data_IF_998155621774
#
_entry.id   IF_998155621774
#
_cell.length_a   1.000
_cell.length_b   1.000
_cell.length_c   1.000
_cell.angle_alpha   90.00
_cell.angle_beta   90.00
_cell.angle_gamma   90.00
#
_symmetry.space_group_name_H-M   'P 1'
#
loop_
_entity.id
_entity.type
_entity.pdbx_description
1 polymer ?
#
# COMPACT_ATOMS: atom_id res chain seq x y z
N UNK A 1 -56.28 -35.65 41.09
CA UNK A 1 -55.59 -34.88 41.46
C UNK A 1 -53.66 -35.90 40.97
N UNK A 2 -53.14 -34.89 40.01
CA UNK A 2 -51.79 -35.18 39.19
C UNK A 2 -51.10 -33.89 39.44
N UNK A 3 -50.58 -33.55 40.06
CA UNK A 3 -49.56 -32.53 40.37
C UNK A 3 -48.51 -32.42 38.72
N UNK A 4 -48.05 -31.42 38.50
CA UNK A 4 -47.33 -30.93 37.32
C UNK A 4 -45.74 -31.23 37.86
N UNK A 5 -45.09 -32.33 37.38
CA UNK A 5 -43.56 -32.14 37.70
C UNK A 5 -43.04 -30.81 37.06
N UNK A 6 -42.01 -29.45 37.71
CA UNK A 6 -41.79 -28.55 37.60
C UNK A 6 -40.16 -29.11 37.58
N UNK A 7 -39.62 -29.17 36.30
CA UNK A 7 -38.51 -30.06 36.71
C UNK A 7 -37.54 -28.51 36.55
N UNK A 8 -36.81 -27.61 37.45
CA UNK A 8 -36.15 -26.97 38.30
C UNK A 8 -34.89 -26.35 36.74
N UNK A 9 -33.93 -27.74 36.88
CA UNK A 9 -33.21 -27.85 36.12
C UNK A 9 -32.98 -26.83 34.75
N UNK A 10 -34.06 -27.36 33.73
CA UNK A 10 -34.38 -27.02 32.67
C UNK A 10 -34.35 -25.42 32.18
N UNK A 11 -34.93 -24.82 33.00
CA UNK A 11 -34.63 -22.91 33.44
C UNK A 11 -33.05 -22.74 33.40
N UNK A 12 -32.08 -23.48 33.75
CA UNK A 12 -30.88 -23.14 34.65
C UNK A 12 -30.14 -23.13 33.44
N UNK A 13 -30.35 -24.51 33.03
CA UNK A 13 -29.86 -24.91 31.66
C UNK A 13 -30.25 -24.06 30.46
N UNK A 14 -30.77 -23.80 30.48
CA UNK A 14 -31.64 -22.79 29.51
C UNK A 14 -30.67 -21.23 28.87
N UNK A 15 -30.90 -21.06 30.34
CA UNK A 15 -30.14 -19.14 31.08
C UNK A 15 -28.83 -19.64 30.41
N UNK A 16 -28.27 -20.56 30.37
CA UNK A 16 -26.84 -21.00 30.75
C UNK A 16 -26.25 -20.76 29.78
N UNK A 17 -26.91 -21.70 29.08
CA UNK A 17 -26.84 -21.68 26.93
C UNK A 17 -27.11 -19.99 26.55
N UNK A 18 -27.91 -19.00 26.76
CA UNK A 18 -28.49 -17.95 26.62
C UNK A 18 -27.46 -17.16 27.12
N UNK A 19 -26.58 -17.09 28.12
CA UNK A 19 -25.34 -16.46 28.31
C UNK A 19 -24.08 -17.21 27.60
N UNK A 20 -23.76 -18.10 27.21
CA UNK A 20 -22.67 -18.54 26.93
C UNK A 20 -22.66 -18.02 25.03
N UNK A 21 -23.99 -17.83 24.55
CA UNK A 21 -24.53 -17.37 23.72
C UNK A 21 -23.84 -16.14 23.38
N UNK A 22 -24.44 -15.34 24.53
CA UNK A 22 -23.80 -13.48 24.58
C UNK A 22 -22.35 -13.61 24.48
N UNK A 23 -21.83 -14.59 25.27
CA UNK A 23 -20.43 -14.56 25.57
C UNK A 23 -19.20 -14.88 24.28
N UNK A 24 -19.91 -15.26 22.93
CA UNK A 24 -19.37 -15.55 21.97
C UNK A 24 -19.18 -14.71 20.84
N UNK A 25 -19.99 -13.77 21.10
CA UNK A 25 -19.63 -12.86 20.00
C UNK A 25 -18.06 -12.04 19.19
N UNK A 26 -18.02 -12.28 18.22
CA UNK A 26 -16.20 -12.12 17.48
C UNK A 26 -16.85 -10.64 18.10
N UNK A 27 -15.57 -9.53 18.59
CA UNK A 27 -15.86 -7.90 18.78
C UNK A 27 -14.49 -8.07 18.09
N UNK A 28 -14.71 -7.09 16.83
CA UNK A 28 -13.52 -6.68 16.08
C UNK A 28 -12.99 -5.53 16.97
N UNK A 29 -11.56 -5.80 18.18
CA UNK A 29 -10.98 -5.07 18.47
C UNK A 29 -10.14 -4.22 17.56
N UNK A 30 -10.58 -3.15 17.03
CA UNK A 30 -9.12 -1.79 16.33
C UNK A 30 -7.66 -1.82 16.90
N UNK A 31 -7.77 -1.42 18.18
CA UNK A 31 -6.47 -1.88 18.47
C UNK A 31 -5.65 -3.14 18.46
N UNK A 32 -6.38 -4.27 18.75
CA UNK A 32 -5.59 -5.59 18.40
C UNK A 32 -5.22 -5.65 16.70
N UNK A 33 -6.02 -5.11 16.08
CA UNK A 33 -5.72 -4.81 14.42
C UNK A 33 -4.80 -3.96 14.13
N UNK A 34 -4.71 -2.97 14.69
CA UNK A 34 -3.43 -2.06 14.51
C UNK A 34 -1.83 -2.77 15.18
N UNK A 35 -2.15 -3.17 16.19
CA UNK A 35 -0.92 -3.84 17.17
C UNK A 35 -0.48 -4.92 16.53
N UNK A 36 -1.49 -5.54 15.25
CA UNK A 36 -0.81 -6.96 14.64
C UNK A 36 -0.13 -6.66 13.27
N UNK A 37 -0.86 -5.62 12.95
CA UNK A 37 -0.21 -4.20 11.53
C UNK A 37 0.67 -4.05 11.48
N UNK A 38 1.32 -3.27 12.97
CA UNK A 38 2.11 -2.87 13.43
C UNK A 38 3.59 -3.77 14.00
N UNK A 39 3.19 -4.75 14.28
CA UNK A 39 3.99 -5.90 14.51
C UNK A 39 4.66 -6.54 13.10
N UNK A 40 3.55 -6.47 12.02
CA UNK A 40 4.17 -6.94 11.10
C UNK A 40 5.17 -5.87 10.20
N UNK A 41 4.71 -4.65 10.29
CA UNK A 41 5.19 -3.64 9.25
C UNK A 41 6.04 -2.80 10.12
N UNK A 42 6.26 -2.86 11.11
CA UNK A 42 6.91 -1.65 12.29
C UNK A 42 8.50 -1.72 12.08
N UNK A 43 9.07 -2.82 11.52
CA UNK A 43 10.30 -2.93 10.75
C UNK A 43 10.70 -2.19 9.75
N UNK A 44 9.91 -2.46 8.63
CA UNK A 44 9.45 -1.84 7.61
C UNK A 44 9.63 -0.25 7.71
N UNK A 45 8.17 0.12 8.36
CA UNK A 45 7.85 1.77 8.44
C UNK A 45 8.66 2.26 9.39
N UNK A 46 9.31 1.85 9.75
CA UNK A 46 10.18 2.75 11.16
C UNK A 46 8.89 3.61 12.21
N UNK A 47 7.84 3.63 11.97
CA UNK A 47 6.69 4.26 12.50
C UNK A 47 5.51 3.46 13.38
N UNK A 48 4.25 4.05 13.87
CA UNK A 48 3.17 3.24 14.11
C UNK A 48 1.95 3.55 13.74
N UNK A 49 1.53 2.79 13.21
CA UNK A 49 -0.48 3.00 12.51
C UNK A 49 -0.86 3.21 13.65
N UNK A 50 -1.60 4.34 13.71
CA UNK A 50 -2.73 4.90 14.16
C UNK A 50 -3.85 5.61 13.64
N UNK A 51 -5.15 5.37 13.59
CA UNK A 51 -6.84 5.80 13.19
C UNK A 51 -7.19 6.48 14.57
N UNK A 52 -6.96 7.60 13.79
CA UNK A 52 -7.73 9.06 14.72
C UNK A 52 -9.19 8.81 14.47
N UNK A 53 -9.77 8.75 15.75
CA UNK A 53 -11.76 8.62 15.74
C UNK A 53 -12.08 9.75 16.76
N UNK A 54 -11.56 10.75 17.24
CA UNK A 54 -11.78 11.58 17.44
C UNK A 54 -11.05 12.90 17.17
N UNK A 55 -11.82 13.78 17.24
CA UNK A 55 -11.29 15.47 17.23
C UNK A 55 -9.88 15.25 17.81
N UNK A 56 -9.77 15.36 19.03
CA UNK A 56 -8.58 15.12 19.86
C UNK A 56 -7.37 14.31 19.65
N UNK A 57 -7.69 12.98 19.09
CA UNK A 57 -6.70 12.52 18.37
C UNK A 57 -6.31 12.72 17.46
N UNK A 58 -7.01 13.19 16.79
CA UNK A 58 -6.76 13.90 15.64
C UNK A 58 -6.03 14.77 15.64
N UNK A 59 -6.20 16.30 16.41
CA UNK A 59 -5.36 17.17 16.56
C UNK A 59 -3.93 17.07 16.81
N UNK A 60 -4.15 15.71 18.32
CA UNK A 60 -2.71 15.24 18.86
C UNK A 60 -1.73 14.44 17.26
N UNK A 61 -2.29 13.83 16.55
CA UNK A 61 -1.62 13.53 15.02
C UNK A 61 -1.11 14.38 14.42
N UNK A 62 -2.30 15.76 14.11
CA UNK A 62 -1.26 16.77 13.26
C UNK A 62 -0.14 17.63 14.10
N UNK A 63 0.26 17.90 15.64
CA UNK A 63 0.82 18.17 15.96
C UNK A 63 1.95 17.66 15.94
N UNK A 64 2.05 16.37 16.26
CA UNK A 64 3.30 15.34 15.81
C UNK A 64 3.44 15.37 14.60
N UNK A 65 2.61 15.32 13.46
CA UNK A 65 3.26 15.77 11.94
C UNK A 65 3.92 16.94 11.59
N UNK A 66 3.49 17.96 12.67
CA UNK A 66 4.12 19.61 12.61
C UNK A 66 5.47 19.41 13.03
N UNK A 67 5.47 18.64 14.13
CA UNK A 67 7.10 18.36 14.95
C UNK A 67 8.01 17.94 13.66
N UNK A 68 7.78 16.71 12.88
CA UNK A 68 8.60 16.34 11.80
C UNK A 68 8.51 17.56 10.79
N UNK A 69 7.93 18.68 11.01
CA UNK A 69 8.58 19.24 9.79
C UNK A 69 9.32 20.32 9.81
N UNK A 70 9.88 20.68 11.13
CA UNK A 70 10.55 21.80 11.68
C UNK A 70 11.77 21.58 11.66
N UNK A 71 12.33 20.34 11.15
CA UNK A 71 13.56 20.10 10.52
C UNK A 71 13.76 19.53 8.99
N UNK A 72 15.19 19.20 8.60
CA UNK A 72 15.09 18.67 7.39
C UNK A 72 14.26 17.34 7.56
N UNK A 73 13.66 17.17 6.46
CA UNK A 73 13.08 15.77 6.17
C UNK A 73 13.74 14.52 5.67
N UNK A 74 14.50 13.63 6.10
CA UNK A 74 14.63 12.79 5.63
C UNK A 74 13.78 11.84 4.97
N UNK A 75 14.22 10.60 4.73
CA UNK A 75 13.49 9.01 4.07
C UNK A 75 12.33 8.76 5.06
N UNK A 76 13.51 8.51 6.23
CA UNK A 76 12.17 7.94 7.34
C UNK A 76 10.96 8.65 7.94
N UNK A 77 11.75 10.15 8.23
CA UNK A 77 10.46 11.12 8.46
C UNK A 77 9.69 11.47 7.64
N UNK A 78 9.92 11.26 6.17
CA UNK A 78 8.79 11.47 5.13
C UNK A 78 8.09 10.23 4.92
N UNK A 79 8.62 8.69 5.52
CA UNK A 79 7.74 7.69 6.14
C UNK A 79 6.68 8.16 7.69
N UNK A 80 7.59 8.25 8.11
CA UNK A 80 6.53 8.39 9.54
C UNK A 80 5.38 10.20 9.34
N UNK A 81 5.77 10.97 8.83
CA UNK A 81 4.93 11.97 8.28
C UNK A 81 4.04 11.26 7.86
N UNK A 82 3.66 10.98 6.76
CA UNK A 82 2.80 10.01 5.96
C UNK A 82 2.27 9.02 6.67
N UNK A 83 2.69 8.08 7.51
CA UNK A 83 1.84 7.41 8.41
C UNK A 83 0.71 8.55 9.08
N UNK A 84 1.50 9.69 9.83
CA UNK A 84 0.51 10.64 10.84
C UNK A 84 0.03 11.34 10.51
N UNK A 85 0.61 11.85 8.87
CA UNK A 85 -0.44 13.41 8.05
C UNK A 85 -1.80 12.66 7.18
N UNK A 86 -0.35 11.42 6.51
CA UNK A 86 -2.21 11.52 5.46
C UNK A 86 -3.34 10.73 5.59
N UNK A 87 -4.51 12.00 4.59
CA UNK A 87 -5.84 10.98 4.88
C UNK A 87 -5.87 9.98 4.11
N UNK A 88 -5.24 9.86 3.05
CA UNK A 88 -5.65 8.27 2.37
C UNK A 88 -4.92 6.91 3.13
N UNK A 89 -3.79 7.52 3.82
CA UNK A 89 -3.67 6.42 5.32
C UNK A 89 -4.81 5.60 5.98
N UNK A 90 -5.18 6.95 6.72
CA UNK A 90 -6.40 7.42 7.40
C UNK A 90 -7.71 6.44 6.89
N UNK A 91 -8.24 7.09 5.72
CA UNK A 91 -8.85 6.37 4.79
C UNK A 91 -8.53 4.66 4.58
N UNK A 92 -7.77 4.14 4.30
CA UNK A 92 -7.26 2.91 4.38
C UNK A 92 -7.10 2.34 5.82
N UNK A 93 -6.64 2.09 6.62
CA UNK A 93 -6.83 2.24 8.29
C UNK A 93 -8.42 1.82 8.32
N UNK A 94 -9.42 3.05 8.00
CA UNK A 94 -10.55 2.95 8.39
C UNK A 94 -11.14 1.77 7.57
N UNK A 95 -10.98 1.70 6.16
CA UNK A 95 -11.73 0.71 5.11
C UNK A 95 -11.23 -0.72 5.48
N UNK A 96 -10.25 -0.78 6.19
CA UNK A 96 -9.51 -2.53 7.08
C UNK A 96 -10.54 -2.02 8.19
N UNK A 97 -10.72 -1.81 8.80
CA UNK A 97 -11.91 -1.92 10.00
C UNK A 97 -13.15 -1.64 9.80
N UNK A 98 -13.92 -1.62 8.71
CA UNK A 98 -15.45 -1.65 8.38
C UNK A 98 -14.86 -3.45 7.74
N UNK A 99 -14.12 -3.54 6.86
CA UNK A 99 -13.66 -5.04 6.40
C UNK A 99 -13.71 -5.66 7.62
N UNK A 100 -13.06 -5.60 8.54
CA UNK A 100 -12.89 -6.87 9.57
C UNK A 100 -14.27 -6.65 10.56
N UNK A 101 -14.85 -5.64 10.60
CA UNK A 101 -16.54 -5.62 11.34
C UNK A 101 -17.49 -6.47 10.43
N UNK A 102 -17.55 -6.52 8.93
CA UNK A 102 -18.15 -7.16 8.20
C UNK A 102 -17.93 -8.52 8.51
N UNK A 103 -16.47 -8.72 8.27
CA UNK A 103 -16.36 -10.23 8.44
C UNK A 103 -17.01 -10.59 9.56
N UNK A 104 -16.80 -10.20 10.84
CA UNK A 104 -17.12 -10.50 11.92
C UNK A 104 -18.54 -10.32 12.30
N UNK A 105 -19.69 -9.92 11.77
CA UNK A 105 -20.93 -9.90 11.23
C UNK A 105 -20.97 -11.20 10.76
N UNK A 106 -20.68 -11.22 9.53
CA UNK A 106 -20.97 -12.72 8.89
C UNK A 106 -20.65 -14.13 9.78
N UNK A 107 -19.85 -14.03 10.66
CA UNK A 107 -19.87 -15.10 11.93
C UNK A 107 -20.74 -14.80 13.30
N UNK A 108 -21.74 -14.04 12.73
CA UNK A 108 -22.70 -13.92 14.02
C UNK A 108 -24.14 -14.55 13.78
N UNK A 109 -24.77 -14.78 14.82
CA UNK A 109 -26.52 -15.47 14.82
C UNK A 109 -26.91 -14.45 13.93
N UNK A 110 -28.21 -14.90 13.12
CA UNK A 110 -29.36 -14.31 12.44
C UNK A 110 -29.90 -13.28 13.44
N UNK A 111 -30.89 -12.42 13.62
CA UNK A 111 -31.53 -11.88 14.56
C UNK A 111 -32.54 -13.07 14.54
N UNK A 112 -33.94 -13.01 15.51
CA UNK A 112 -34.34 -13.59 15.22
C UNK A 112 -35.75 -12.70 15.06
N UNK A 113 -36.97 -13.22 14.03
CA UNK A 113 -37.97 -12.09 13.24
C UNK A 113 -39.36 -12.46 14.82
N UNK A 114 -39.40 -11.38 14.70
CA UNK A 114 -40.88 -10.96 14.84
C UNK A 114 -42.06 -10.74 14.67
N UNK A 115 -42.69 -11.89 14.30
CA UNK A 115 -43.89 -11.19 13.14
C UNK A 115 -45.58 -11.03 14.26
N UNK A 116 -45.85 -10.17 14.16
CA UNK A 116 -47.25 -9.68 14.49
C UNK A 116 -48.34 -9.71 13.24
N UNK A 117 -49.36 -10.37 13.56
CA UNK A 117 -50.41 -10.96 12.66
C UNK A 117 -51.90 -10.51 13.54
N UNK A 118 -52.56 -9.49 12.70
CA UNK A 118 -54.14 -9.28 13.13
C UNK A 118 -55.10 -9.77 11.80
N UNK A 119 -55.64 -11.15 12.25
CA UNK A 119 -56.46 -11.43 11.27
C UNK A 119 -57.68 -11.16 12.01
N UNK A 120 -59.22 -10.79 10.82
CA UNK A 120 -60.64 -10.86 11.30
C UNK A 120 -61.30 -11.95 10.50
N UNK A 121 -62.03 -12.47 10.95
CA UNK A 121 -62.84 -13.67 9.84
C UNK A 121 -64.43 -13.77 10.55
N UNK A 122 -65.16 -12.77 10.03
CA UNK A 122 -66.47 -12.83 10.80
C UNK A 122 -66.61 -12.01 12.26
N UNK A 123 -66.94 -13.12 13.02
CA UNK A 123 -66.99 -12.58 14.74
C UNK A 123 -65.72 -13.09 15.31
N UNK A 124 -64.83 -13.79 15.03
CA UNK A 124 -63.74 -13.95 15.36
C UNK A 124 -62.58 -12.86 14.97
N UNK A 125 -62.21 -12.42 16.06
CA UNK A 125 -60.57 -11.53 15.98
C UNK A 125 -59.55 -12.46 16.33
N UNK A 126 -58.55 -12.64 15.17
CA UNK A 126 -57.16 -13.76 16.16
C UNK A 126 -55.84 -12.34 16.12
N UNK A 127 -55.32 -12.06 17.13
CA UNK A 127 -53.68 -11.53 17.16
C UNK A 127 -52.57 -13.12 17.38
N UNK A 128 -52.34 -13.58 15.94
CA UNK A 128 -50.82 -14.06 15.88
C UNK A 128 -49.57 -13.25 16.33
N UNK A 129 -48.91 -14.08 17.00
CA UNK A 129 -47.30 -13.69 17.35
C UNK A 129 -46.95 -14.55 17.33
N UNK A 130 -45.51 -14.43 16.57
CA UNK A 130 -44.31 -15.66 16.00
C UNK A 130 -43.26 -14.92 16.70
N UNK A 131 -42.38 -15.94 17.01
CA UNK A 131 -41.09 -15.86 17.08
C UNK A 131 -40.07 -16.57 16.52
N UNK A 132 -39.31 -16.45 14.88
CA UNK A 132 -38.77 -17.61 14.51
C UNK A 132 -37.32 -17.44 14.40
N UNK A 133 -36.75 -18.81 14.34
CA UNK A 133 -35.12 -18.58 14.41
C UNK A 133 -34.46 -19.07 13.32
N UNK A 134 -33.29 -18.94 12.78
CA UNK A 134 -32.93 -19.88 11.89
C UNK A 134 -32.13 -21.19 12.88
N UNK A 135 -32.75 -22.49 12.54
CA UNK A 135 -32.13 -23.54 13.38
C UNK A 135 -30.35 -23.47 12.90
N UNK A 136 -30.91 -23.99 11.61
CA UNK A 136 -29.23 -24.26 10.43
C UNK A 136 -28.36 -22.81 11.15
N UNK A 137 -28.90 -21.85 10.98
CA UNK A 137 -27.64 -20.83 11.85
C UNK A 137 -27.41 -21.33 12.96
N UNK A 138 -28.29 -21.81 13.72
CA UNK A 138 -27.10 -21.99 15.23
C UNK A 138 -26.36 -23.20 14.55
N UNK A 139 -26.80 -24.16 14.02
CA UNK A 139 -26.01 -25.50 13.86
C UNK A 139 -24.38 -25.05 12.95
N UNK A 140 -24.96 -24.33 12.02
CA UNK A 140 -23.60 -23.37 11.13
C UNK A 140 -22.41 -22.77 11.90
N UNK A 141 -23.29 -22.02 12.45
CA UNK A 141 -22.11 -20.98 13.07
C UNK A 141 -20.75 -21.00 13.79
N UNK A 142 -20.34 -22.55 14.44
CA UNK A 142 -19.09 -22.65 14.35
C UNK A 142 -18.00 -22.50 13.20
N UNK A 143 -18.92 -22.90 12.16
CA UNK A 143 -18.17 -22.84 10.54
C UNK A 143 -18.10 -21.20 10.33
N UNK A 144 -19.07 -20.88 10.61
CA UNK A 144 -19.87 -19.57 10.00
C UNK A 144 -18.18 -18.29 10.82
N UNK A 145 -18.48 -18.97 12.13
CA UNK A 145 -17.40 -18.20 13.12
C UNK A 145 -16.24 -18.10 12.71
N UNK A 146 -15.82 -20.06 12.16
CA UNK A 146 -14.51 -19.86 11.81
C UNK A 146 -14.02 -19.65 10.30
N UNK A 147 -14.84 -19.13 9.37
CA UNK A 147 -15.10 -18.25 8.01
C UNK A 147 -14.53 -16.94 8.34
N UNK A 148 -15.22 -16.26 9.49
CA UNK A 148 -15.47 -15.18 9.59
C UNK A 148 -14.10 -14.59 10.32
N UNK A 149 -13.20 -15.89 11.35
CA UNK A 149 -12.08 -15.38 12.16
C UNK A 149 -10.79 -15.90 10.65
N UNK A 150 -11.37 -16.11 9.43
CA UNK A 150 -10.27 -16.26 8.69
C UNK A 150 -10.35 -14.88 7.86
N UNK A 151 -11.38 -14.28 7.50
CA UNK A 151 -11.72 -13.52 7.07
C UNK A 151 -11.28 -12.16 7.48
N UNK A 152 -11.31 -12.17 8.75
CA UNK A 152 -10.08 -11.08 9.68
C UNK A 152 -9.20 -11.73 9.79
N UNK A 153 -8.20 -12.31 9.70
CA UNK A 153 -7.08 -12.31 9.76
C UNK A 153 -6.28 -11.95 8.58
N UNK A 154 -7.17 -12.41 7.22
CA UNK A 154 -6.86 -12.11 5.93
C UNK A 154 -6.94 -10.69 5.79
N UNK A 155 -7.87 -9.45 6.20
CA UNK A 155 -7.70 -8.81 6.39
C UNK A 155 -6.87 -7.97 6.67
N UNK A 156 -6.26 -8.16 7.76
CA UNK A 156 -4.70 -8.05 8.62
C UNK A 156 -3.57 -8.07 7.55
N UNK A 157 -3.53 -9.19 7.34
CA UNK A 157 -2.50 -9.20 6.17
C UNK A 157 -2.46 -8.45 4.76
N UNK A 158 -3.84 -8.12 4.53
CA UNK A 158 -3.65 -7.48 3.13
C UNK A 158 -3.43 -6.14 3.57
N UNK A 159 -4.17 -5.57 5.44
CA UNK A 159 -3.70 -4.25 5.71
C UNK A 159 -2.01 -4.14 5.55
N UNK A 160 -1.36 -4.76 5.97
CA UNK A 160 -0.02 -4.77 6.25
C UNK A 160 0.74 -4.41 4.97
N UNK A 161 0.28 -5.45 3.95
CA UNK A 161 0.69 -5.00 2.31
C UNK A 161 0.53 -3.96 1.78
N UNK A 162 -0.77 -3.29 2.11
CA UNK A 162 -1.18 -2.18 1.65
C UNK A 162 -0.55 -0.94 2.75
N UNK A 163 -0.04 -1.21 3.52
CA UNK A 163 1.03 -0.49 4.49
C UNK A 163 2.41 -0.19 3.44
N UNK A 164 3.07 -1.72 2.95
CA UNK A 164 3.81 -1.83 2.92
C UNK A 164 3.86 -1.11 1.61
N UNK A 165 3.15 -1.46 0.54
CA UNK A 165 3.26 -0.52 -0.68
C UNK A 165 3.00 1.22 -0.28
N UNK A 166 2.35 1.73 -0.10
CA UNK A 166 2.45 3.01 0.80
C UNK A 166 3.51 3.76 1.11
N UNK A 167 3.86 2.88 1.94
CA UNK A 167 5.70 3.19 2.45
C UNK A 167 6.43 3.04 1.39
N UNK A 168 6.44 2.18 0.30
CA UNK A 168 7.35 1.85 -0.29
C UNK A 168 7.00 3.16 -1.40
N UNK A 169 5.94 3.67 -1.87
CA UNK A 169 5.26 5.10 -3.01
C UNK A 169 6.17 6.11 -2.17
N UNK A 170 5.71 6.05 -0.89
CA UNK A 170 6.50 7.39 0.13
C UNK A 170 8.24 7.21 -0.05
N UNK A 171 9.20 6.44 -0.42
CA UNK A 171 10.28 5.93 0.35
C UNK A 171 10.47 6.72 -1.66
N UNK A 172 9.93 5.82 -2.78
CA UNK A 172 10.26 6.09 -3.79
C UNK A 172 10.03 7.78 -4.23
N UNK A 173 9.04 8.02 -3.62
CA UNK A 173 8.83 9.81 -4.06
C UNK A 173 9.51 10.76 -3.60
N UNK A 174 9.92 10.66 -2.54
CA UNK A 174 11.18 11.00 -1.24
C UNK A 174 12.29 11.23 -2.44
N UNK A 175 13.04 10.32 -2.93
CA UNK A 175 14.00 9.82 -3.24
C UNK A 175 14.07 10.50 -4.74
N UNK A 176 12.74 10.95 -5.57
CA UNK A 176 12.43 11.90 -7.12
C UNK A 176 12.75 12.78 -6.85
N UNK A 177 12.43 13.29 -5.24
CA UNK A 177 12.20 15.00 -4.81
C UNK A 177 13.40 15.48 -4.43
N UNK A 178 14.80 14.49 -3.82
CA UNK A 178 15.72 15.18 -3.51
C UNK A 178 16.32 14.87 -4.51
N UNK A 179 16.42 13.79 -5.38
CA UNK A 179 17.44 13.69 -6.74
C UNK A 179 16.91 15.01 -7.77
N UNK A 180 15.66 15.58 -7.68
CA UNK A 180 15.47 16.49 -8.25
C UNK A 180 15.25 18.02 -8.27
N UNK A 181 15.59 18.06 -6.72
CA UNK A 181 16.65 19.25 -5.86
C UNK A 181 17.96 19.62 -6.40
N UNK A 182 18.35 17.98 -6.67
CA UNK A 182 19.87 18.14 -6.54
C UNK A 182 20.00 18.24 -8.37
N UNK A 183 19.40 17.98 -8.63
CA UNK A 183 19.85 18.05 -10.44
C UNK A 183 19.33 19.98 -10.73
N UNK A 184 18.31 20.07 -10.25
CA UNK A 184 17.94 21.93 -10.39
C UNK A 184 19.27 22.52 -9.89
N UNK A 185 20.04 22.48 -8.63
CA UNK A 185 20.60 22.94 -8.22
C UNK A 185 22.30 22.87 -9.07
N UNK A 186 22.11 21.76 -9.88
CA UNK A 186 23.18 21.49 -11.04
C UNK A 186 22.96 22.50 -11.95
N UNK A 187 21.57 22.10 -12.97
CA UNK A 187 21.41 22.80 -13.58
C UNK A 187 21.50 24.25 -13.96
N UNK A 188 21.31 24.89 -12.95
CA UNK A 188 21.54 26.47 -12.64
C UNK A 188 22.85 26.93 -12.59
N UNK A 189 23.36 26.17 -11.86
CA UNK A 189 25.17 26.51 -11.88
C UNK A 189 25.58 25.83 -12.80
N UNK A 190 25.31 25.30 -14.13
CA UNK A 190 25.70 24.93 -15.63
C UNK A 190 24.97 25.94 -16.48
N UNK A 191 23.78 26.93 -16.36
CA UNK A 191 23.41 27.59 -16.73
C UNK A 191 24.53 29.28 -16.24
N UNK A 192 24.60 29.49 -15.60
CA UNK A 192 25.37 30.64 -14.50
C UNK A 192 26.58 30.32 -15.95
N UNK A 193 27.16 29.13 -15.99
CA UNK A 193 28.89 28.51 -16.01
C UNK A 193 28.46 29.16 -17.95
N UNK A 194 27.32 28.70 -18.57
CA UNK A 194 27.42 28.68 -19.93
C UNK A 194 26.47 30.73 -19.88
N UNK A 195 25.94 31.11 -19.53
CA UNK A 195 26.26 32.68 -19.48
C UNK A 195 27.10 33.12 -19.87
N UNK A 196 27.84 33.07 -18.83
CA UNK A 196 29.45 33.77 -19.09
C UNK A 196 30.15 33.12 -19.71
N UNK A 197 30.40 31.98 -20.78
CA UNK A 197 31.09 31.26 -21.49
C UNK A 197 30.12 32.33 -22.88
N UNK A 198 28.74 32.25 -23.11
CA UNK A 198 28.79 32.95 -24.04
C UNK A 198 28.91 34.25 -24.00
N UNK A 199 29.06 34.80 -23.02
CA UNK A 199 28.68 36.55 -23.14
C UNK A 199 30.51 37.02 -23.24
N UNK A 200 31.64 35.93 -22.52
CA UNK A 200 33.23 36.08 -23.17
C UNK A 200 33.32 35.73 -24.85
N UNK A 201 32.52 34.94 -25.31
CA UNK A 201 32.54 34.56 -26.55
C UNK A 201 32.30 35.65 -27.40
N UNK A 202 31.18 36.35 -27.14
CA UNK A 202 30.63 37.78 -27.81
C UNK A 202 31.45 38.93 -27.79
N UNK A 203 32.40 39.12 -26.62
CA UNK A 203 33.19 40.03 -26.50
C UNK A 203 34.75 39.56 -27.32
N UNK A 204 35.65 38.47 -27.34
CA UNK A 204 36.32 37.58 -27.95
C UNK A 204 36.19 37.87 -29.17
N UNK A 205 35.05 37.65 -29.90
CA UNK A 205 34.53 38.03 -31.38
C UNK A 205 34.29 39.31 -32.24
N UNK A 206 34.26 40.57 -30.71
CA UNK A 206 34.11 41.74 -31.08
C UNK A 206 35.35 42.48 -31.34
N UNK A 207 36.67 41.90 -30.81
CA UNK A 207 37.91 41.88 -30.48
C UNK A 207 38.54 41.20 -31.39
N UNK A 208 37.85 40.35 -32.38
CA UNK A 208 38.48 39.30 -33.61
C UNK A 208 39.33 38.42 -33.77
N UNK A 209 39.23 37.82 -31.80
CA UNK A 209 39.67 36.91 -31.54
C UNK A 209 39.13 35.69 -31.50
N UNK A 210 38.19 35.60 -31.98
CA UNK A 210 37.03 34.26 -31.96
C UNK A 210 35.93 34.79 -33.17
N UNK A 211 36.13 33.41 -34.40
CA UNK A 211 35.00 33.70 -35.19
C UNK A 211 33.57 33.17 -35.23
N UNK A 212 32.99 33.57 -35.63
CA UNK A 212 31.52 33.46 -35.76
C UNK A 212 30.95 32.22 -35.49
N UNK A 213 31.51 30.91 -35.93
CA UNK A 213 31.26 29.35 -35.72
C UNK A 213 31.86 28.96 -34.20
N UNK A 214 32.65 29.60 -33.74
CA UNK A 214 33.37 29.21 -32.17
C UNK A 214 32.38 30.00 -31.51
N UNK A 215 31.77 31.30 -31.29
CA UNK A 215 30.46 32.23 -30.79
C UNK A 215 28.97 31.30 -30.98
N UNK A 216 28.96 30.55 -32.41
CA UNK A 216 27.47 30.13 -32.78
C UNK A 216 27.63 29.05 -31.26
N UNK A 217 28.67 28.11 -31.68
CA UNK A 217 28.82 27.12 -30.70
C UNK A 217 28.40 26.93 -29.30
N UNK A 218 28.76 28.64 -28.66
CA UNK A 218 29.06 28.89 -27.27
C UNK A 218 27.38 29.45 -27.32
N UNK A 219 27.04 30.12 -27.96
CA UNK A 219 25.19 29.97 -27.69
C UNK A 219 24.62 29.53 -28.22
N UNK A 220 24.49 28.21 -28.97
CA UNK A 220 23.81 26.74 -29.10
C UNK A 220 23.93 26.25 -27.81
N UNK A 221 25.29 26.47 -26.70
CA UNK A 221 25.33 25.73 -25.49
C UNK A 221 24.28 26.31 -24.36
N UNK A 222 24.72 27.93 -24.68
CA UNK A 222 23.76 28.41 -23.30
C UNK A 222 22.71 28.18 -23.43
N UNK A 223 22.03 28.05 -24.92
CA UNK A 223 20.19 28.07 -25.07
C UNK A 223 19.91 26.57 -24.74
N UNK A 224 20.72 25.51 -24.98
CA UNK A 224 20.46 24.69 -24.18
C UNK A 224 20.77 24.05 -22.66
N UNK A 225 21.39 25.22 -22.28
CA UNK A 225 22.02 25.60 -20.81
C UNK A 225 20.17 25.80 -19.94
N UNK A 226 19.90 26.47 -20.97
CA UNK A 226 18.76 27.59 -20.50
C UNK A 226 17.48 26.73 -20.56
N UNK A 227 17.25 25.45 -21.65
CA UNK A 227 16.41 24.55 -21.70
C UNK A 227 16.46 23.37 -20.79
N UNK A 228 17.70 23.01 -20.18
CA UNK A 228 17.56 22.16 -19.33
C UNK A 228 17.18 22.24 -18.26
N UNK A 229 17.46 24.03 -17.35
CA UNK A 229 17.32 24.87 -16.47
C UNK A 229 15.44 24.79 -16.53
N UNK A 230 14.85 24.95 -17.42
CA UNK A 230 13.58 25.09 -17.43
C UNK A 230 12.81 23.86 -17.03
N UNK A 231 13.49 22.39 -18.03
CA UNK A 231 13.15 21.06 -17.47
C UNK A 231 13.24 20.82 -15.89
N UNK A 232 14.72 20.86 -15.66
CA UNK A 232 14.66 20.68 -14.33
C UNK A 232 14.50 21.27 -12.90
N UNK A 233 13.19 23.04 -13.42
CA UNK A 233 12.76 23.48 -12.68
C UNK A 233 11.45 22.40 -12.46
N UNK A 234 10.71 22.25 -13.90
CA UNK A 234 9.50 21.61 -13.67
C UNK A 234 9.64 20.39 -13.04
N UNK A 235 10.60 19.41 -13.16
CA UNK A 235 10.89 18.61 -13.02
C UNK A 235 10.86 18.17 -11.26
N UNK A 236 11.63 19.43 -10.54
CA UNK A 236 11.57 19.55 -9.10
C UNK A 236 10.51 19.42 -8.55
N UNK A 237 9.55 20.58 -9.72
CA UNK A 237 8.25 21.26 -8.80
C UNK A 237 7.35 19.93 -9.09
N UNK A 238 7.39 19.43 -9.93
CA UNK A 238 6.03 17.52 -10.43
C UNK A 238 6.66 16.75 -8.99
N UNK A 239 7.90 16.66 -9.05
CA UNK A 239 8.16 15.43 -8.20
C UNK A 239 8.04 16.17 -6.23
N UNK A 240 8.22 17.47 -6.36
CA UNK A 240 8.00 17.80 -5.15
C UNK A 240 6.66 17.52 -4.86
N UNK A 241 5.56 18.16 -5.42
CA UNK A 241 4.05 17.82 -5.60
C UNK A 241 3.55 16.26 -5.51
N UNK A 242 4.31 15.51 -5.98
CA UNK A 242 4.22 13.98 -5.64
C UNK A 242 3.90 13.69 -4.45
N UNK A 243 5.47 13.98 -3.94
CA UNK A 243 5.84 13.62 -2.85
C UNK A 243 5.04 14.86 -1.50
N UNK A 244 4.67 15.63 -1.79
CA UNK A 244 3.26 16.66 -1.15
C UNK A 244 2.16 15.36 -0.94
N UNK A 245 1.65 15.33 -1.84
CA UNK A 245 0.20 14.75 -2.54
C UNK A 245 0.32 13.36 -1.78
N UNK A 246 1.32 12.29 -1.37
CA UNK A 246 1.70 11.01 -0.49
C UNK A 246 1.87 11.37 0.84
N UNK A 247 2.52 12.58 1.36
CA UNK A 247 2.45 12.87 2.24
C UNK A 247 1.05 13.45 2.92
N UNK A 248 0.10 14.25 2.43
CA UNK A 248 -1.13 13.99 2.94
C UNK A 248 -0.94 15.72 3.13
N UNK A 249 0.08 16.46 2.68
CA UNK A 249 0.02 17.81 2.96
C UNK A 249 -0.91 18.90 3.31
N UNK A 250 -1.42 19.78 3.77
CA UNK A 250 -2.03 21.03 3.18
C UNK A 250 -0.90 21.92 2.60
N UNK A 251 -1.50 23.38 1.81
CA UNK A 251 -0.63 24.32 1.65
C UNK A 251 0.48 24.69 2.62
N UNK A 252 -0.15 25.26 4.22
CA UNK A 252 0.65 25.93 4.91
C UNK A 252 1.82 24.58 5.32
N UNK A 253 1.77 23.42 5.48
CA UNK A 253 2.69 21.93 5.82
C UNK A 253 3.57 22.11 4.43
N UNK A 254 2.95 21.79 3.24
CA UNK A 254 3.81 21.76 1.99
C UNK A 254 4.82 23.46 1.99
N UNK A 255 4.66 24.22 2.55
CA UNK A 255 5.59 25.47 2.70
C UNK A 255 6.63 25.46 3.57
N UNK A 256 6.54 24.46 4.88
CA UNK A 256 7.28 23.89 5.55
C UNK A 256 8.26 22.76 5.11
N UNK A 257 7.69 22.19 4.28
CA UNK A 257 8.45 20.89 3.82
C UNK A 257 10.02 21.39 2.94
N UNK A 258 10.81 20.72 3.94
CA UNK A 258 12.27 21.05 4.29
C UNK A 258 13.00 19.95 3.54
N UNK A 259 13.27 19.72 1.97
CA UNK A 259 14.08 18.32 1.86
C UNK A 259 16.07 18.61 1.90
N UNK A 260 16.99 17.32 1.80
CA UNK A 260 17.99 17.49 2.18
C UNK A 260 18.66 17.83 0.89
N UNK A 261 19.80 18.64 0.30
CA UNK A 261 20.32 18.87 -0.84
C UNK A 261 20.76 18.09 -1.65
N UNK A 262 20.79 16.53 -1.45
CA UNK A 262 21.54 15.85 -1.76
C UNK A 262 21.16 14.28 -1.26
N UNK A 263 20.79 13.33 -2.01
CA UNK A 263 21.03 11.96 -1.69
C UNK A 263 21.75 11.20 -0.43
N UNK A 264 21.46 10.61 0.21
CA UNK A 264 22.18 10.12 1.16
C UNK A 264 23.37 9.39 0.66
N UNK A 265 24.68 9.31 1.40
CA UNK A 265 25.85 8.37 0.66
C UNK A 265 25.55 7.10 0.17
N UNK A 266 25.89 6.63 -0.70
CA UNK A 266 26.13 5.25 -1.21
C UNK A 266 26.37 3.94 0.44
N UNK A 267 25.89 3.07 0.41
CA UNK A 267 26.05 1.79 1.81
C UNK A 267 27.85 2.05 1.20
N UNK A 268 28.52 1.48 2.49
CA UNK A 268 30.19 1.17 2.19
C UNK A 268 30.03 -0.03 1.21
N UNK A 269 29.55 -1.26 1.84
CA UNK A 269 29.01 -2.45 0.83
C UNK A 269 27.39 -2.97 0.57
N UNK A 270 27.33 -3.12 -0.84
CA UNK A 270 26.00 -3.87 -1.52
C UNK A 270 25.91 -4.84 -0.04
N UNK A 271 24.71 -5.08 0.14
CA UNK A 271 23.50 -6.65 1.12
C UNK A 271 24.07 -7.60 -0.08
N UNK A 272 24.65 -8.42 0.99
CA UNK A 272 24.73 -10.16 0.43
C UNK A 272 23.85 -10.97 -0.14
N UNK A 273 23.60 -11.98 -0.95
CA UNK A 273 22.88 -12.55 -1.22
C UNK A 273 22.10 -13.30 -0.15
N UNK A 274 23.20 -13.63 0.70
CA UNK A 274 22.83 -14.63 1.55
C UNK A 274 22.07 -13.93 2.81
N UNK A 275 22.37 -12.59 3.00
CA UNK A 275 21.74 -11.77 4.09
C UNK A 275 20.31 -11.47 3.47
N UNK A 276 19.71 -11.24 1.86
CA UNK A 276 18.82 -11.24 1.43
C UNK A 276 17.78 -12.26 1.18
N UNK A 277 18.80 -13.44 1.25
CA UNK A 277 17.47 -14.58 0.63
C UNK A 277 17.29 -14.95 2.49
N UNK A 278 17.78 -14.85 3.31
CA UNK A 278 17.28 -15.10 4.91
C UNK A 278 16.28 -14.26 5.32
N UNK A 279 16.45 -13.21 4.73
CA UNK A 279 15.01 -11.88 5.14
C UNK A 279 13.69 -12.04 4.55
N UNK A 280 14.48 -12.61 3.13
CA UNK A 280 12.89 -12.91 2.08
C UNK A 280 12.41 -14.36 2.43
N UNK A 281 12.86 -15.24 3.67
CA UNK A 281 12.19 -16.63 4.72
C UNK A 281 11.44 -16.37 5.55
N UNK A 282 11.23 -15.09 5.90
CA UNK A 282 10.56 -14.86 6.98
C UNK A 282 9.21 -13.91 6.67
N UNK A 283 8.47 -15.13 6.47
CA UNK A 283 6.84 -15.14 6.45
C UNK A 283 6.29 -13.94 5.06
N UNK A 284 6.71 -13.64 3.95
CA UNK A 284 6.01 -12.97 2.75
C UNK A 284 4.87 -12.87 2.97
N UNK A 285 4.26 -11.57 2.77
CA UNK A 285 2.79 -11.04 2.94
C UNK A 285 2.35 -11.53 1.74
N UNK A 286 2.32 -11.69 0.50
CA UNK A 286 2.09 -12.50 -0.79
C UNK A 286 1.94 -13.56 -0.17
N UNK A 287 2.61 -14.48 -0.11
CA UNK A 287 2.34 -15.98 0.20
C UNK A 287 1.22 -16.02 1.15
N UNK A 288 1.32 -15.24 2.49
CA UNK A 288 0.61 -15.57 3.41
C UNK A 288 -1.19 -14.89 3.33
N UNK A 289 -0.99 -14.24 2.10
CA UNK A 289 -2.52 -13.44 1.33
C UNK A 289 -3.35 -14.64 0.25
N UNK A 290 -2.29 -15.40 -0.11
CA UNK A 290 -2.50 -16.36 -1.17
C UNK A 290 -2.68 -17.77 -0.36
N UNK A 291 -2.26 -17.79 1.04
CA UNK A 291 -2.81 -18.86 2.15
C UNK A 291 -3.63 -18.46 2.18
N UNK A 292 -3.79 -17.45 2.56
CA UNK A 292 -5.20 -17.19 3.55
C UNK A 292 -6.70 -17.29 3.02
N UNK A 293 -6.19 -16.71 1.51
CA UNK A 293 -7.42 -16.84 0.64
C UNK A 293 -7.77 -18.38 0.01
N UNK A 294 -6.84 -19.15 -0.12
CA UNK A 294 -7.17 -20.44 0.11
C UNK A 294 -7.90 -21.02 1.28
N UNK A 295 -7.02 -20.86 2.64
CA UNK A 295 -7.88 -21.19 3.54
C UNK A 295 -9.80 -20.83 3.36
N UNK A 296 -10.13 -19.34 3.40
CA UNK A 296 -11.17 -19.06 3.26
C UNK A 296 -11.92 -19.69 2.37
N UNK A 297 -11.42 -20.16 1.06
CA UNK A 297 -12.21 -20.59 0.42
C UNK A 297 -12.41 -22.39 0.60
N UNK A 298 -11.82 -23.37 1.21
CA UNK A 298 -11.80 -24.02 1.71
C UNK A 298 -12.91 -24.28 2.87
N UNK A 299 -12.99 -23.57 3.67
CA UNK A 299 -14.04 -23.22 4.85
C UNK A 299 -15.15 -22.91 4.18
N UNK A 300 -15.20 -22.25 2.90
CA UNK A 300 -16.67 -21.73 2.68
C UNK A 300 -17.46 -23.00 1.65
N UNK A 301 -16.50 -23.48 1.06
CA UNK A 301 -17.11 -25.09 0.43
C UNK A 301 -17.39 -25.57 1.35
N UNK A 302 -16.52 -26.21 2.76
CA UNK A 302 -17.08 -27.32 3.30
C UNK A 302 -18.81 -26.76 4.07
N UNK A 303 -18.60 -25.03 4.81
CA UNK A 303 -19.99 -24.52 4.62
C UNK A 303 -21.15 -24.61 3.63
N UNK A 304 -20.93 -24.46 2.50
CA UNK A 304 -22.11 -24.62 1.32
C UNK A 304 -22.25 -25.64 0.99
N UNK A 305 -21.23 -27.13 1.47
CA UNK A 305 -21.84 -28.33 1.39
C UNK A 305 -23.04 -28.06 2.27
N UNK A 306 -23.02 -27.91 3.52
CA UNK A 306 -24.10 -28.29 4.32
C UNK A 306 -25.29 -27.24 3.89
N UNK A 307 -25.72 -25.93 3.90
CA UNK A 307 -26.30 -25.28 3.27
C UNK A 307 -27.21 -25.26 2.30
N UNK A 308 -26.44 -26.39 0.63
CA UNK A 308 -26.69 -26.69 -0.41
C UNK A 308 -28.58 -27.50 0.02
N UNK A 309 -28.19 -28.45 1.09
CA UNK A 309 -29.43 -29.04 1.43
C UNK A 309 -31.05 -29.07 1.68
N UNK A 310 -31.06 -27.86 2.79
CA UNK A 310 -32.12 -27.57 3.28
C UNK A 310 -31.46 -25.89 4.12
N UNK A 311 -33.17 -25.26 4.08
CA UNK A 311 -33.21 -24.27 5.20
C UNK A 311 -34.39 -24.54 6.08
N UNK A 312 -33.99 -24.88 7.77
CA UNK A 312 -34.94 -25.27 8.44
C UNK A 312 -35.09 -23.72 10.12
N UNK A 313 -36.38 -23.33 9.71
CA UNK A 313 -36.94 -22.58 10.55
C UNK A 313 -37.37 -22.99 11.56
N UNK A 314 -37.03 -22.43 12.79
CA UNK A 314 -37.87 -22.84 14.15
C UNK A 314 -38.93 -21.43 14.55
N UNK A 315 -40.13 -21.37 14.55
CA UNK A 315 -41.02 -20.80 14.94
C UNK A 315 -42.18 -20.82 16.79
N UNK A 316 -41.97 -19.95 17.42
CA UNK A 316 -42.25 -19.96 18.13
C UNK A 316 -44.30 -19.20 18.75
N UNK A 317 -44.94 -19.45 18.22
CA UNK A 317 -46.28 -19.00 18.32
C UNK A 317 -47.31 -19.16 19.36
N UNK A 318 -47.54 -17.83 19.96
CA UNK A 318 -48.45 -17.85 20.87
C UNK A 318 -49.88 -16.71 20.18
N UNK A 319 -50.70 -17.32 20.01
CA UNK A 319 -52.33 -16.66 19.40
C UNK A 319 -53.31 -15.57 20.38
N UNK A 320 -53.84 -15.04 20.08
CA UNK A 320 -55.20 -14.93 21.39
C UNK A 320 -56.29 -14.58 19.59
N UNK A 321 -57.15 -15.41 20.41
CA UNK A 321 -58.79 -15.23 20.12
C UNK A 321 -59.97 -15.09 20.35
N UNK A 322 -60.36 -13.94 19.64
CA UNK A 322 -61.68 -13.50 20.85
C UNK A 322 -62.77 -13.88 19.38
N UNK A 323 -63.76 -14.31 20.29
CA UNK A 323 -65.11 -14.88 19.81
C UNK A 323 -65.70 -13.63 19.67
N UNK A 324 -66.57 -12.80 19.06
CA UNK A 324 -67.90 -11.94 19.48
C UNK A 324 -68.59 -12.32 19.64
N UNK A 325 -69.13 -13.39 18.74
CA UNK A 325 -70.28 -14.31 19.12
C UNK A 325 -70.67 -14.23 20.07
N UNK A 326 -69.95 -15.43 21.19
CA UNK A 326 -69.82 -15.92 22.00
C UNK A 326 -69.34 -15.56 23.07
N UNK A 327 -68.95 -14.06 23.22
CA UNK A 327 -68.27 -13.25 24.12
C UNK A 327 -66.70 -14.47 24.88
N UNK A 328 -66.15 -15.39 24.05
CA UNK A 328 -65.07 -16.26 24.66
C UNK A 328 -63.79 -15.38 24.24
N UNK A 329 -62.70 -16.09 25.19
CA UNK A 329 -61.02 -15.89 24.57
C UNK A 329 -60.66 -16.87 24.94
N UNK A 330 -59.67 -17.35 24.00
CA UNK A 330 -58.94 -18.61 23.64
C UNK A 330 -57.28 -18.26 23.55
N UNK A 331 -56.26 -18.86 24.00
CA UNK A 331 -54.34 -18.16 23.92
C UNK A 331 -54.13 -19.52 23.72
N UNK A 332 -53.98 -19.92 22.21
CA UNK A 332 -53.62 -21.18 21.78
C UNK A 332 -52.02 -20.95 21.62
N UNK A 333 -51.30 -21.90 21.90
CA UNK A 333 -49.93 -21.95 21.45
C UNK A 333 -49.41 -23.05 20.80
N UNK A 334 -48.81 -23.13 20.13
CA UNK A 334 -48.20 -23.68 18.81
C UNK A 334 -46.62 -23.47 18.77
N UNK A 335 -46.05 -24.33 17.81
CA UNK A 335 -44.37 -23.94 17.33
C UNK A 335 -44.86 -24.23 15.56
N UNK A 336 -44.00 -23.82 14.98
CA UNK A 336 -43.89 -23.77 13.43
C UNK A 336 -42.56 -24.38 12.80
N UNK A 337 -42.24 -24.76 12.10
CA UNK A 337 -40.90 -25.81 11.51
C UNK A 337 -41.27 -25.51 10.11
N UNK A 338 -40.58 -24.07 9.85
CA UNK A 338 -40.42 -23.96 8.29
C UNK A 338 -39.14 -24.97 7.05
N UNK A 339 -39.52 -25.75 6.29
CA UNK A 339 -38.40 -26.65 5.66
C UNK A 339 -38.87 -26.08 4.55
N UNK A 340 -37.13 -25.49 3.97
CA UNK A 340 -37.50 -25.41 2.35
C UNK A 340 -37.15 -26.35 1.69
N UNK A 341 -37.55 -26.59 1.22
CA UNK A 341 -37.40 -28.45 -0.22
C UNK A 341 -37.02 -27.78 -0.91
N UNK A 342 -35.58 -27.81 -1.43
CA UNK A 342 -34.80 -28.07 -2.69
C UNK A 342 -35.05 -28.72 -4.09
N UNK A 343 -36.71 -28.50 -4.20
CA UNK A 343 -37.27 -29.35 -5.43
C UNK A 343 -36.72 -28.87 -6.41
N UNK A 344 -36.21 -27.47 -6.57
CA UNK A 344 -35.58 -27.53 -7.96
C UNK A 344 -34.31 -27.04 -8.34
N UNK A 345 -33.81 -26.91 -7.16
CA UNK A 345 -32.06 -26.58 -6.71
C UNK A 345 -31.61 -27.06 -5.88
N UNK A 346 -30.95 -28.02 -5.75
CA UNK A 346 -30.40 -29.01 -4.81
C UNK A 346 -28.65 -28.26 -4.80
N UNK A 347 -28.67 -26.98 -5.30
CA UNK A 347 -27.27 -26.63 -4.73
C UNK A 347 -25.85 -27.11 -5.85
N UNK A 348 -26.18 -28.14 -6.41
CA UNK A 348 -25.02 -27.97 -7.38
C UNK A 348 -24.15 -27.59 -8.18
N UNK A 349 -24.24 -25.99 -8.78
CA UNK A 349 -23.95 -25.10 -9.37
C UNK A 349 -23.38 -24.16 -8.40
N UNK A 350 -24.05 -24.36 -7.56
CA UNK A 350 -23.06 -23.38 -5.96
C UNK A 350 -22.15 -24.07 -5.35
N UNK A 351 -21.79 -25.83 -5.35
CA UNK A 351 -21.15 -26.77 -5.06
C UNK A 351 -19.77 -26.44 -6.30
N UNK A 352 -20.36 -26.71 -7.23
CA UNK A 352 -19.13 -26.17 -8.74
C UNK A 352 -18.62 -25.47 -8.57
N UNK A 353 -19.16 -24.27 -8.20
CA UNK A 353 -18.55 -22.57 -8.01
C UNK A 353 -17.52 -22.88 -6.75
N UNK A 354 -18.16 -22.96 -5.99
CA UNK A 354 -16.93 -23.22 -4.62
C UNK A 354 -15.73 -23.83 -5.01
N UNK A 355 -15.97 -25.63 -5.46
CA UNK A 355 -14.89 -26.05 -5.73
C UNK A 355 -13.87 -25.24 -6.93
N UNK A 356 -14.56 -24.72 -8.10
CA UNK A 356 -14.01 -24.07 -8.86
C UNK A 356 -12.92 -22.60 -8.19
N UNK A 357 -13.54 -22.18 -6.98
CA UNK A 357 -13.19 -21.14 -6.76
C UNK A 357 -11.94 -21.72 -5.53
N UNK A 358 -12.16 -22.78 -5.05
CA UNK A 358 -10.96 -23.44 -4.03
C UNK A 358 -9.83 -23.68 -5.11
N UNK A 359 -9.90 -24.51 -5.93
CA UNK A 359 -9.11 -24.73 -7.02
C UNK A 359 -8.06 -23.38 -7.32
N UNK A 360 -8.64 -22.81 -7.99
CA UNK A 360 -8.36 -21.06 -8.30
C UNK A 360 -7.21 -20.45 -7.26
N UNK A 361 -7.99 -20.86 -5.83
CA UNK A 361 -7.03 -20.29 -4.90
C UNK A 361 -5.83 -21.07 -4.73
N UNK A 362 -5.66 -22.62 -4.99
CA UNK A 362 -4.57 -23.40 -4.78
C UNK A 362 -3.80 -23.32 -5.99
N UNK A 363 -4.42 -23.11 -7.18
CA UNK A 363 -3.16 -22.59 -8.11
C UNK A 363 -2.50 -21.39 -8.18
N UNK A 364 -3.39 -20.69 -7.55
CA UNK A 364 -3.10 -18.79 -7.05
C UNK A 364 -1.55 -19.06 -6.40
N UNK A 365 -2.24 -19.44 -4.98
CA UNK A 365 -0.84 -19.87 -4.17
C UNK A 365 0.60 -20.76 -4.71
N UNK A 366 -0.07 -21.77 -5.59
CA UNK A 366 0.97 -22.17 -6.18
C UNK A 366 2.22 -21.35 -7.38
N UNK A 367 0.99 -20.51 -7.54
CA UNK A 367 1.45 -19.56 -8.92
C UNK A 367 2.91 -18.12 -8.10
N UNK A 368 1.88 -17.66 -7.00
CA UNK A 368 2.59 -16.89 -6.39
C UNK A 368 4.03 -17.47 -5.35
N UNK A 369 3.93 -18.17 -5.08
CA UNK A 369 4.63 -19.51 -3.96
C UNK A 369 5.90 -19.70 -5.33
N UNK A 370 5.62 -19.83 -6.75
CA UNK A 370 7.06 -19.87 -7.67
C UNK A 370 7.16 -18.48 -8.26
N UNK A 371 6.54 -17.46 -8.28
CA UNK A 371 6.93 -16.54 -8.45
C UNK A 371 7.80 -15.77 -7.73
N UNK A 372 7.61 -15.81 -6.13
CA UNK A 372 8.08 -15.24 -4.80
C UNK A 372 9.87 -14.99 -5.31
N UNK A 373 10.30 -16.12 -5.78
CA UNK A 373 11.89 -16.77 -5.58
C UNK A 373 12.37 -15.67 -6.88
N UNK A 374 11.40 -15.85 -7.99
CA UNK A 374 12.15 -14.72 -9.41
C UNK A 374 11.88 -13.22 -9.18
N UNK A 375 10.71 -12.97 -8.67
CA UNK A 375 11.40 -11.82 -8.32
C UNK A 375 11.50 -11.35 -7.45
N UNK A 376 12.40 -12.06 -6.18
CA UNK A 376 13.42 -11.51 -5.19
C UNK A 376 14.83 -11.78 -6.31
N UNK A 377 14.70 -12.82 -6.97
CA UNK A 377 16.35 -12.36 -7.74
C UNK A 377 16.27 -11.52 -8.49
N UNK A 378 15.22 -10.93 -9.11
CA UNK A 378 15.27 -9.86 -10.14
C UNK A 378 15.35 -8.59 -9.31
N UNK A 379 14.71 -8.46 -8.54
CA UNK A 379 14.57 -7.54 -7.69
C UNK A 379 16.08 -6.91 -6.89
N UNK A 380 16.95 -8.22 -6.49
CA UNK A 380 18.02 -7.92 -6.04
C UNK A 380 19.29 -7.86 -7.06
N UNK A 381 18.77 -8.16 -8.11
CA UNK A 381 19.58 -7.99 -9.47
C UNK A 381 19.66 -6.77 -9.82
N UNK A 382 18.59 -5.97 -10.01
CA UNK A 382 18.79 -4.78 -10.30
C UNK A 382 18.71 -3.41 -9.15
N UNK A 383 18.79 -3.95 -7.73
CA UNK A 383 19.89 -3.19 -6.49
C UNK A 383 21.14 -3.41 -7.13
N UNK A 384 21.63 -4.32 -6.77
CA UNK A 384 23.41 -5.02 -7.10
C UNK A 384 23.51 -4.19 -8.63
N UNK A 385 23.13 -4.28 -9.86
CA UNK A 385 23.49 -3.08 -10.58
C UNK A 385 23.55 -1.79 -10.36
N UNK A 386 22.41 -1.35 -9.82
CA UNK A 386 21.87 -0.13 -9.20
C UNK A 386 23.39 0.00 -8.57
N UNK A 387 23.44 -0.74 -7.42
CA UNK A 387 24.58 -0.39 -6.53
C UNK A 387 25.79 0.02 -6.85
N UNK A 388 26.62 -1.12 -8.24
CA UNK A 388 27.82 -0.68 -9.20
C UNK A 388 27.97 0.01 -9.76
N UNK A 389 26.84 0.36 -10.41
CA UNK A 389 26.81 1.81 -11.77
C UNK A 389 27.00 3.01 -10.66
N UNK A 390 26.58 3.18 -10.00
CA UNK A 390 26.55 4.10 -8.65
C UNK A 390 27.96 4.21 -8.14
N UNK A 391 28.44 3.50 -7.46
CA UNK A 391 29.84 3.30 -7.26
C UNK A 391 30.83 3.55 -7.99
N UNK A 392 30.80 2.99 -9.33
CA UNK A 392 31.73 3.47 -10.36
C UNK A 392 31.58 4.66 -10.75
N UNK A 393 30.81 5.37 -10.74
CA UNK A 393 30.50 6.88 -10.71
C UNK A 393 30.85 7.56 -9.88
N UNK A 394 30.87 7.54 -8.84
CA UNK A 394 31.53 7.89 -7.13
C UNK A 394 32.70 7.84 -7.45
N UNK A 395 33.54 6.36 -7.12
CA UNK A 395 34.48 5.81 -7.02
C UNK A 395 35.74 6.30 -8.37
N UNK A 396 35.28 6.64 -9.19
CA UNK A 396 36.37 6.51 -10.28
C UNK A 396 35.76 7.65 -11.50
N UNK A 397 34.77 7.46 -11.93
CA UNK A 397 34.27 8.41 -13.47
C UNK A 397 34.28 9.91 -13.04
N UNK A 398 33.61 10.26 -11.77
CA UNK A 398 33.57 11.69 -10.99
C UNK A 398 34.80 12.41 -11.33
N UNK A 399 35.72 11.44 -10.02
CA UNK A 399 37.47 11.97 -9.82
C UNK A 399 37.78 12.23 -10.44
N UNK A 400 37.85 11.18 -12.15
CA UNK A 400 38.84 11.36 -13.17
C UNK A 400 38.26 12.37 -14.15
N UNK A 401 37.30 12.13 -14.03
CA UNK A 401 36.46 14.00 -14.86
C UNK A 401 36.89 15.19 -13.66
N UNK A 402 36.95 15.50 -12.47
CA UNK A 402 37.77 15.99 -12.45
C UNK A 402 39.10 16.57 -12.18
N UNK A 403 39.97 15.11 -12.05
CA UNK A 403 41.07 15.21 -12.04
C UNK A 403 41.67 16.06 -13.91
N UNK A 404 40.98 15.39 -15.13
CA UNK A 404 40.90 16.27 -16.49
C UNK A 404 40.50 17.78 -16.45
N UNK A 405 39.82 18.05 -15.80
CA UNK A 405 39.17 19.08 -15.66
C UNK A 405 40.48 20.46 -14.73
N UNK A 406 40.67 20.15 -13.73
CA UNK A 406 41.77 20.80 -13.21
C UNK A 406 43.04 20.96 -13.88
N UNK A 407 43.25 19.39 -14.68
CA UNK A 407 44.62 19.32 -15.50
C UNK A 407 44.23 20.19 -16.76
N UNK A 408 43.19 20.73 -17.35
CA UNK A 408 42.61 21.24 -18.89
C UNK A 408 42.80 22.93 -18.36
N UNK A 409 42.35 23.02 -16.77
CA UNK A 409 42.31 24.51 -16.44
C UNK A 409 43.91 24.72 -16.72
N UNK A 410 44.68 24.14 -16.01
CA UNK A 410 46.14 24.50 -16.04
C UNK A 410 46.95 24.46 -17.23
N UNK A 411 46.53 23.60 -17.91
CA UNK A 411 47.02 23.92 -19.51
C UNK A 411 46.39 24.86 -20.35
N UNK A 412 45.26 25.75 -20.13
CA UNK A 412 44.77 26.77 -20.49
C UNK A 412 45.39 27.63 -20.17
N UNK A 413 45.50 27.58 -18.77
CA UNK A 413 46.45 28.95 -18.13
C UNK A 413 48.27 29.12 -18.48
N UNK A 414 48.34 28.15 -19.17
CA UNK A 414 49.99 27.52 -19.73
C UNK A 414 49.76 28.08 -21.12
N UNK A 415 48.76 28.68 -21.51
CA UNK A 415 48.13 28.44 -23.08
C UNK A 415 48.67 27.28 -23.91
N UNK A 416 48.74 25.72 -23.33
CA UNK A 416 48.91 24.84 -24.46
C UNK A 416 47.36 24.23 -24.41
N UNK A 417 46.28 24.83 -24.28
CA UNK A 417 45.25 24.60 -24.87
C UNK A 417 44.22 25.85 -25.02
N UNK A 418 43.68 25.57 -26.05
CA UNK A 418 42.92 26.53 -26.53
C UNK A 418 41.32 26.82 -25.45
N UNK A 419 40.77 28.01 -25.46
CA UNK A 419 39.59 27.70 -24.91
C UNK A 419 38.38 27.19 -25.49
N UNK A 420 38.50 26.26 -26.19
CA UNK A 420 37.51 26.01 -26.68
C UNK A 420 37.29 24.50 -26.41
N UNK A 421 38.86 23.85 -26.02
CA UNK A 421 39.29 22.55 -25.66
C UNK A 421 38.73 22.39 -24.28
N UNK A 422 38.75 23.76 -23.51
CA UNK A 422 38.59 23.70 -22.15
C UNK A 422 36.47 24.15 -21.89
N UNK A 423 36.20 24.36 -23.07
CA UNK A 423 34.62 24.75 -22.87
C UNK A 423 34.04 23.69 -23.37
N UNK A 424 34.76 22.67 -23.99
CA UNK A 424 34.02 21.10 -24.58
C UNK A 424 34.40 20.49 -23.70
N UNK A 425 35.84 20.34 -22.28
CA UNK A 425 35.57 19.20 -21.58
C UNK A 425 34.34 19.83 -20.33
N UNK A 426 34.73 20.93 -20.14
CA UNK A 426 33.34 21.68 -19.31
C UNK A 426 31.89 20.87 -19.16
N UNK A 427 31.50 20.30 -20.85
CA UNK A 427 30.32 20.30 -21.26
C UNK A 427 30.86 18.73 -20.55
N UNK A 428 31.29 17.74 -21.23
CA UNK A 428 31.60 17.08 -20.86
C UNK A 428 31.73 16.13 -19.22
N UNK A 429 31.89 17.21 -18.38
CA UNK A 429 31.66 16.99 -16.87
C UNK A 429 30.03 17.47 -16.35
N UNK A 430 29.76 18.38 -16.84
CA UNK A 430 28.22 18.11 -17.16
C UNK A 430 27.74 17.02 -17.42
N UNK A 431 28.00 16.02 -18.03
CA UNK A 431 27.21 14.74 -18.55
C UNK A 431 27.34 13.88 -17.40
N UNK A 432 28.77 13.64 -17.26
CA UNK A 432 29.04 13.29 -16.24
C UNK A 432 28.17 13.33 -14.81
N UNK A 433 28.12 14.65 -14.41
CA UNK A 433 27.76 14.89 -13.01
C UNK A 433 25.87 14.81 -13.04
N UNK A 434 25.62 14.86 -14.04
CA UNK A 434 23.97 14.62 -13.95
C UNK A 434 24.07 12.95 -14.44
N UNK A 435 24.71 12.26 -15.13
CA UNK A 435 24.85 10.86 -15.26
C UNK A 435 24.93 10.20 -13.69
N UNK A 436 25.91 10.64 -12.95
CA UNK A 436 26.00 10.46 -11.03
C UNK A 436 25.01 10.53 -10.58
N UNK A 437 23.99 11.77 -11.02
CA UNK A 437 22.89 11.96 -9.77
C UNK A 437 21.75 10.96 -9.94
N UNK A 438 21.88 11.18 -11.64
CA UNK A 438 20.86 9.59 -12.11
C UNK A 438 20.88 7.99 -11.49
N UNK A 439 22.36 8.09 -11.62
CA UNK A 439 22.47 6.53 -10.94
C UNK A 439 22.64 6.66 -9.63
N UNK A 440 22.77 7.49 -8.83
CA UNK A 440 22.65 7.32 -7.61
C UNK A 440 20.95 7.46 -6.96
N UNK A 441 20.34 8.23 -7.75
CA UNK A 441 18.69 7.87 -7.80
C UNK A 441 18.11 6.30 -7.91
N UNK A 442 18.70 6.33 -8.98
CA UNK A 442 18.36 4.57 -9.53
C UNK A 442 19.27 3.55 -8.49
N UNK A 443 19.78 3.69 -7.89
CA UNK A 443 20.09 2.50 -6.46
C UNK A 443 19.39 3.00 -5.41
N UNK A 444 19.18 3.91 -5.27
CA UNK A 444 18.01 4.19 -3.68
C UNK A 444 16.71 4.02 -4.32
N UNK A 445 15.95 4.19 -5.71
CA UNK A 445 15.00 3.36 -5.91
C UNK A 445 15.24 1.80 -6.31
N UNK A 446 16.16 1.23 -6.47
CA UNK A 446 16.30 -0.26 -6.18
C UNK A 446 16.48 -0.65 -4.91
N UNK A 447 17.17 -0.09 -4.05
CA UNK A 447 17.14 -0.39 -2.80
C UNK A 447 15.39 -0.38 -2.33
N UNK A 448 14.47 0.53 -2.22
CA UNK A 448 13.24 0.54 -1.71
C UNK A 448 12.42 -0.19 -2.43
N UNK A 449 12.45 -0.87 -3.78
CA UNK A 449 11.94 -1.94 -4.19
C UNK A 449 12.71 -3.30 -4.23
N UNK A 450 13.94 -3.44 -3.55
CA UNK A 450 13.99 -4.77 -2.97
C UNK A 450 13.74 -5.18 -1.50
N UNK A 451 13.73 -3.74 -0.59
CA UNK A 451 13.41 -3.67 0.83
C UNK A 451 11.89 -4.24 0.68
N UNK A 452 11.03 -3.86 -0.40
CA UNK A 452 9.79 -4.20 -0.76
C UNK A 452 9.87 -5.61 -0.95
N UNK A 453 10.08 -6.07 -1.85
CA UNK A 453 10.88 -7.30 -2.49
C UNK A 453 10.86 -8.25 -0.86
N UNK A 454 11.31 -8.07 -0.65
CA UNK A 454 12.01 -9.01 1.07
C UNK A 454 10.40 -9.48 1.57
N UNK A 455 9.56 -7.66 1.69
CA UNK A 455 8.38 -8.84 2.74
C UNK A 455 7.59 -8.94 1.84
N UNK A 456 7.41 -9.16 0.26
CA UNK A 456 6.41 -10.05 -0.21
C UNK A 456 5.58 -9.17 -1.12
N UNK A 457 5.86 -7.99 -1.55
CA UNK A 457 5.30 -6.77 -2.13
C UNK A 457 6.61 -6.45 -3.49
N UNK A 458 6.65 -7.17 -4.42
CA UNK A 458 7.57 -6.90 -5.60
C UNK A 458 6.92 -5.48 -6.01
N UNK A 459 7.45 -4.57 -6.39
CA UNK A 459 7.32 -3.44 -7.30
C UNK A 459 8.02 -3.59 -8.52
N UNK A 460 7.11 -3.31 -9.71
CA UNK A 460 7.83 -3.43 -10.99
C UNK A 460 8.98 -2.62 -11.28
N UNK A 461 10.41 -2.76 -11.69
CA UNK A 461 11.73 -2.57 -11.72
C UNK A 461 11.98 -1.79 -12.92
N UNK A 462 11.35 -1.11 -13.50
CA UNK A 462 12.29 -1.14 -15.21
C UNK A 462 13.47 -0.35 -14.63
N UNK A 463 14.86 -0.88 -14.93
CA UNK A 463 15.96 -0.04 -14.93
C UNK A 463 15.65 0.98 -16.39
N UNK A 464 16.00 2.32 -16.33
CA UNK A 464 15.94 2.42 -17.03
C UNK A 464 17.43 2.25 -17.87
N UNK A 465 17.41 1.76 -19.22
CA UNK A 465 18.50 1.76 -19.87
C UNK A 465 19.29 2.72 -19.99
N UNK A 466 20.50 3.49 -19.56
CA UNK A 466 21.46 4.72 -20.35
C UNK A 466 21.35 4.60 -21.50
N UNK A 467 20.19 5.72 -21.55
CA UNK A 467 20.09 6.03 -23.34
C UNK A 467 21.25 6.20 -23.81
N UNK A 468 22.03 5.23 -24.45
CA UNK A 468 22.94 5.40 -25.32
C UNK A 468 23.64 6.79 -26.03
N UNK A 469 24.35 7.55 -25.46
CA UNK A 469 24.85 8.77 -26.15
C UNK A 469 24.94 8.40 -27.19
N UNK A 470 24.24 8.99 -28.41
CA UNK A 470 24.51 9.13 -29.66
C UNK A 470 25.67 10.04 -29.58
N UNK A 471 26.66 9.44 -29.72
CA UNK A 471 27.82 9.29 -30.56
C UNK A 471 27.70 9.75 -31.80
N UNK A 472 27.17 11.20 -32.13
CA UNK A 472 27.08 11.72 -33.65
C UNK A 472 28.47 11.60 -34.33
N UNK A 473 28.94 10.13 -34.49
CA UNK A 473 30.57 9.86 -35.58
C UNK A 473 29.63 11.45 -36.92
N UNK A 474 30.78 12.13 -36.52
CA UNK A 474 31.30 13.12 -37.42
C UNK A 474 32.34 11.86 -38.54
N UNK A 475 31.22 11.77 -39.13
CA UNK A 475 31.91 11.02 -40.74
C UNK A 475 32.41 12.56 -41.48
N UNK A 476 33.34 12.55 -41.84
CA UNK A 476 33.87 13.55 -42.78
C UNK A 476 33.40 13.41 -44.50
N UNK A 477 33.29 14.78 -44.82
CA UNK A 477 33.45 14.99 -45.83
C UNK A 477 33.67 16.56 -46.32
#
# INVERSE_FOLDING_TARGET
MRSPLTVPGFKVALSLIAVAILAGCASVNLEQTLEKANAQTGNFTAGQLNLSQTDQQRDERLQAASKLLTSVVGQKEAVQLALLNSPAMQAMLAQSWADSSLAAQSGRIANPVFSFERVRAGEELEFGRILTFGLLDLITLPYRKGIADQRIAQSQIRLAAEVVDRTTQVRQSWVRAVAAKQSLAYAKQVYENAEAGAELARRLEAVGNFNKLARARQQTFYADAATRLSAAHQQEISAREDLIRLLGLDDNQAAQLRLPDRLPDLPKQARQPAEVAKAASNGRLDIQLAQSALNVSAKAQGLETINSFTDIELGVRRDTVFDNGSGSKSNPRGYEIDLRLPIFDWGGMRRDAMTAQTLAAANQLEAVTRAAGSHLRESYSAYRTAYDIARHHRDEVVPLRKAIADENQLRYNGMLIGVFELLADSRDQVSTVMAAINAEQQFWLADANLQASLVGRPTGTSIASPAAAQSGGAEGH
#
